data_IF_553075705887
#
_entry.id   IF_553075705887
#
_cell.length_a   1.000
_cell.length_b   1.000
_cell.length_c   1.000
_cell.angle_alpha   90.00
_cell.angle_beta   90.00
_cell.angle_gamma   90.00
#
_symmetry.space_group_name_H-M   'P 1'
#
loop_
_entity.id
_entity.type
_entity.pdbx_description
1 polymer ?
#
# COMPACT_ATOMS: atom_id res chain seq x y z
N UNK A 1 5.54 5.36 7.80
CA UNK A 1 6.57 4.05 8.31
C UNK A 1 7.81 4.32 7.34
N UNK A 2 8.58 4.11 8.21
CA UNK A 2 10.03 4.50 7.85
C UNK A 2 11.00 3.11 7.65
N UNK A 3 10.49 2.29 7.71
CA UNK A 3 11.02 1.08 7.69
C UNK A 3 9.89 0.01 7.13
N UNK A 4 10.83 -1.15 6.93
CA UNK A 4 10.17 -2.76 6.25
C UNK A 4 9.14 -2.91 7.53
N UNK A 5 7.85 -3.81 7.53
CA UNK A 5 7.18 -4.48 8.53
C UNK A 5 6.02 -4.41 7.97
N UNK A 6 5.10 -5.35 9.12
CA UNK A 6 3.79 -4.72 8.74
C UNK A 6 3.04 -3.29 8.59
N UNK A 7 1.85 -2.84 7.74
CA UNK A 7 1.21 -1.82 7.63
C UNK A 7 -0.19 -2.12 8.70
N UNK A 8 -0.32 -0.96 9.61
CA UNK A 8 -1.58 -1.36 10.42
C UNK A 8 -2.76 -1.47 9.63
N UNK A 9 -3.60 -2.52 9.84
CA UNK A 9 -4.86 -2.95 9.47
C UNK A 9 -5.91 -1.82 10.65
N UNK A 10 -5.67 -1.30 11.61
CA UNK A 10 -6.79 -0.92 12.52
C UNK A 10 -6.84 0.75 12.60
N UNK A 11 -5.62 1.38 11.29
CA UNK A 11 -5.84 3.05 11.13
C UNK A 11 -5.86 2.80 9.50
N UNK A 12 -6.91 3.92 9.01
CA UNK A 12 -7.68 3.87 7.52
C UNK A 12 -6.13 4.49 6.83
N UNK A 13 -5.19 5.51 7.54
CA UNK A 13 -4.03 5.80 6.64
C UNK A 13 -2.64 5.41 6.94
N UNK A 14 -2.17 5.20 5.84
CA UNK A 14 -0.56 5.16 6.60
C UNK A 14 0.36 5.53 5.79
N UNK A 15 0.94 6.70 6.22
CA UNK A 15 2.09 7.64 5.44
C UNK A 15 3.12 6.20 5.39
N UNK A 16 3.90 6.69 3.87
CA UNK A 16 5.18 5.94 4.10
C UNK A 16 6.23 6.41 2.87
N UNK A 17 7.38 6.54 3.53
CA UNK A 17 8.41 7.17 3.26
C UNK A 17 10.17 6.61 3.48
N UNK A 18 9.96 6.43 2.15
CA UNK A 18 11.36 5.44 1.67
C UNK A 18 12.60 6.22 1.69
N UNK A 19 12.82 7.30 2.44
CA UNK A 19 14.44 7.86 1.77
C UNK A 19 15.26 7.48 2.70
N UNK A 20 15.63 6.31 3.38
CA UNK A 20 16.04 5.78 4.39
C UNK A 20 16.71 4.59 3.71
N UNK A 21 15.73 4.09 2.38
CA UNK A 21 16.19 2.67 1.89
C UNK A 21 14.48 2.29 1.39
N UNK A 22 14.81 0.78 0.32
CA UNK A 22 13.98 0.24 -0.07
C UNK A 22 13.22 -0.54 0.89
N UNK A 23 11.68 -0.63 1.24
CA UNK A 23 10.49 -1.00 2.40
C UNK A 23 9.86 -2.11 1.35
N UNK A 24 10.08 -2.88 2.35
CA UNK A 24 9.32 -4.18 2.01
C UNK A 24 7.97 -4.17 3.05
N UNK A 25 6.78 -4.10 2.50
CA UNK A 25 6.00 -3.77 3.45
C UNK A 25 4.51 -4.74 3.22
N UNK A 26 4.08 -5.64 4.62
CA UNK A 26 3.27 -6.24 4.21
C UNK A 26 1.54 -5.63 4.77
N UNK A 27 0.55 -6.33 4.14
CA UNK A 27 -0.47 -5.88 4.38
C UNK A 27 -1.45 -7.36 5.16
N UNK A 28 -1.75 -7.40 6.27
CA UNK A 28 -2.44 -8.39 6.54
C UNK A 28 -3.89 -8.31 6.33
N UNK A 29 -4.60 -9.25 6.12
CA UNK A 29 -6.39 -9.41 6.03
C UNK A 29 -7.02 -8.66 6.94
N UNK A 30 -7.90 -7.86 6.47
CA UNK A 30 -8.42 -7.32 7.63
C UNK A 30 -9.71 -8.14 8.35
N UNK A 31 -10.04 -7.47 9.77
CA UNK A 31 -11.14 -8.31 10.50
C UNK A 31 -12.25 -8.55 10.12
N UNK A 32 -12.68 -7.03 8.99
CA UNK A 32 -13.72 -6.91 8.59
C UNK A 32 -13.83 -6.87 7.29
N UNK A 33 -15.40 -7.36 6.24
CA UNK A 33 -15.20 -6.77 4.92
C UNK A 33 -15.53 -5.55 4.99
N UNK A 34 -15.97 -4.73 3.92
CA UNK A 34 -15.81 -3.18 3.81
C UNK A 34 -14.58 -2.20 4.28
N UNK A 35 -14.00 -3.01 5.23
CA UNK A 35 -12.23 -2.03 5.67
C UNK A 35 -12.05 -1.64 4.55
N UNK A 36 -11.76 -0.21 4.53
CA UNK A 36 -10.62 0.45 3.58
C UNK A 36 -9.40 1.06 4.23
N UNK A 37 -8.37 0.91 3.55
CA UNK A 37 -7.04 1.71 3.54
C UNK A 37 -6.51 2.41 2.22
N UNK A 38 -5.76 3.37 2.96
CA UNK A 38 -5.30 3.96 2.17
C UNK A 38 -3.86 4.24 2.33
N UNK A 39 -3.07 4.20 1.83
CA UNK A 39 -1.42 4.22 1.59
C UNK A 39 -0.98 5.36 0.61
N UNK A 40 -0.12 5.92 1.26
CA UNK A 40 0.04 7.31 0.77
C UNK A 40 1.54 7.50 0.83
N UNK A 41 2.51 7.54 -0.28
CA UNK A 41 3.78 7.89 0.44
C UNK A 41 4.30 9.46 -0.11
N UNK A 42 4.84 10.27 1.33
CA UNK A 42 4.79 11.07 1.26
C UNK A 42 6.47 11.62 1.46
N UNK A 43 7.32 10.66 1.21
CA UNK A 43 8.78 10.99 1.24
C UNK A 43 9.27 10.08 0.38
N UNK A 44 9.75 9.77 -0.76
CA UNK A 44 10.70 9.17 -1.27
C UNK A 44 11.86 8.98 -1.79
N UNK A 45 12.35 8.19 -2.03
CA UNK A 45 14.10 8.10 -1.97
C UNK A 45 14.24 6.64 -2.69
N UNK A 46 13.32 5.46 -2.77
CA UNK A 46 13.65 4.53 -2.74
C UNK A 46 12.07 3.42 -3.05
N UNK A 47 12.52 2.48 -3.53
CA UNK A 47 10.97 1.59 -3.50
C UNK A 47 10.49 1.23 -2.09
N UNK A 48 8.67 1.69 -2.19
CA UNK A 48 8.09 1.00 -1.20
C UNK A 48 7.59 -0.24 -1.65
N UNK A 49 7.67 -1.82 -1.37
CA UNK A 49 6.80 -2.76 -2.49
C UNK A 49 6.03 -3.29 -1.16
N UNK A 50 4.66 -3.52 -1.28
CA UNK A 50 3.43 -3.99 -0.38
C UNK A 50 3.22 -5.27 -0.93
N UNK A 51 3.23 -6.10 -0.27
CA UNK A 51 3.16 -7.57 -0.38
C UNK A 51 1.87 -7.82 0.20
N UNK A 52 0.13 -6.92 0.24
CA UNK A 52 -1.05 -7.89 0.66
C UNK A 52 -1.41 -9.41 1.14
N UNK A 53 -1.37 -9.78 1.88
CA UNK A 53 -1.35 -11.53 2.28
C UNK A 53 -2.75 -11.85 1.21
N UNK A 54 -3.84 -11.18 0.93
CA UNK A 54 -4.56 -11.91 -0.46
C UNK A 54 -4.94 -10.61 -1.30
N UNK A 55 -4.28 -10.13 -2.44
CA UNK A 55 -4.79 -9.38 -3.28
C UNK A 55 -5.21 -9.53 -4.37
N UNK A 56 -6.59 -9.50 -4.97
CA UNK A 56 -7.30 -9.31 -6.26
C UNK A 56 -6.91 -8.98 -7.39
N UNK A 57 -6.22 -7.67 -7.13
CA UNK A 57 -5.16 -7.37 -8.82
C UNK A 57 -3.90 -8.26 -8.79
N UNK A 58 -3.51 -8.88 -8.16
CA UNK A 58 -2.33 -9.07 -8.71
C UNK A 58 -1.19 -9.70 -7.27
N UNK A 59 0.00 -9.30 -6.89
CA UNK A 59 0.64 -9.97 -5.77
C UNK A 59 1.52 -8.83 -5.31
N UNK A 60 1.60 -7.41 -5.34
CA UNK A 60 2.00 -6.48 -4.97
C UNK A 60 1.65 -5.34 -5.23
N UNK A 61 2.03 -4.09 -4.49
CA UNK A 61 2.07 -3.27 -4.90
C UNK A 61 3.28 -2.26 -4.63
N UNK A 62 3.98 -1.56 -5.95
CA UNK A 62 4.79 -0.53 -5.59
C UNK A 62 4.79 0.71 -5.83
N UNK A 63 5.34 1.49 -5.21
CA UNK A 63 5.00 2.80 -4.64
C UNK A 63 6.54 3.26 -4.85
N UNK A 64 7.52 4.31 -5.73
CA UNK A 64 8.70 4.77 -6.15
C UNK A 64 8.67 6.59 -6.07
N UNK A 65 7.39 7.00 -5.73
CA UNK A 65 7.43 8.96 -5.73
C UNK A 65 6.23 9.30 -4.93
N UNK A 66 6.81 10.45 -4.75
CA UNK A 66 5.85 11.13 -3.64
C UNK A 66 4.39 11.66 -4.46
N UNK A 67 3.30 11.41 -3.86
CA UNK A 67 2.01 11.29 -3.77
C UNK A 67 1.79 9.77 -4.74
N UNK A 68 2.15 8.73 -4.64
CA UNK A 68 1.51 7.40 -4.79
C UNK A 68 0.94 6.85 -4.16
N UNK A 69 -0.25 6.75 -4.73
CA UNK A 69 -1.59 6.30 -3.66
C UNK A 69 -2.11 4.83 -3.61
N UNK A 70 -2.31 4.56 -3.08
CA UNK A 70 -3.68 3.00 -3.25
C UNK A 70 -4.65 3.11 -2.01
N UNK A 71 -5.71 3.25 -2.85
CA UNK A 71 -7.22 2.89 -1.81
C UNK A 71 -7.60 1.26 -1.88
N UNK A 72 -7.48 1.36 -1.16
CA UNK A 72 -7.98 -0.71 -1.28
C UNK A 72 -9.02 -0.52 -0.11
N UNK A 73 -10.01 -2.01 -0.69
CA UNK A 73 -10.94 -2.43 0.10
C UNK A 73 -10.72 -3.82 0.00
N UNK A 74 -11.19 -4.19 1.09
CA UNK A 74 -11.05 -5.60 2.08
C UNK A 74 -12.27 -6.46 1.59
N UNK A 75 -12.52 -6.87 0.63
CA UNK A 75 -13.60 -7.25 0.53
C UNK A 75 -14.34 -8.91 1.26
N UNK A 76 -13.75 -9.09 2.36
CA UNK A 76 -13.85 -10.30 3.07
C UNK A 76 -12.86 -11.56 3.10
N UNK A 77 -12.01 -10.98 1.88
CA UNK A 77 -11.17 -12.65 1.43
C UNK A 77 -9.93 -11.98 0.97
N UNK A 78 -10.26 -11.06 0.20
CA UNK A 78 -8.73 -10.44 -0.50
C UNK A 78 -8.94 -8.79 -0.34
N UNK A 79 -7.49 -8.52 -0.52
CA UNK A 79 -7.72 -6.54 -1.03
C UNK A 79 -8.19 -6.14 -2.32
N UNK A 80 -9.12 -5.94 -2.56
CA UNK A 80 -9.25 -5.30 -3.78
C UNK A 80 -9.02 -3.28 -4.15
N UNK A 81 -8.83 -2.89 -5.20
CA UNK A 81 -8.48 -2.07 -5.46
C UNK A 81 -8.98 -0.74 -6.04
N UNK A 82 -9.19 0.10 -5.35
CA UNK A 82 -10.44 0.98 -5.30
C UNK A 82 -9.80 2.50 -6.65
N UNK A 83 -8.42 2.52 -5.78
CA UNK A 83 -7.80 3.65 -6.90
C UNK A 83 -6.25 3.46 -6.64
N UNK A 84 -5.55 3.78 -7.61
CA UNK A 84 -4.11 3.77 -7.81
C UNK A 84 -3.48 5.03 -8.70
N UNK A 85 -2.16 6.32 -7.49
CA UNK A 85 -1.87 6.67 -8.43
C UNK A 85 -1.50 8.33 -8.17
N UNK A 86 -1.05 8.75 -8.39
CA UNK A 86 -1.17 10.29 -8.45
C UNK A 86 -0.20 10.88 -9.09
N UNK A 87 -0.03 12.37 -9.81
CA UNK A 87 0.45 13.08 -10.67
C UNK A 87 0.24 11.97 -12.12
N UNK A 88 1.52 12.51 -12.27
CA UNK A 88 1.64 11.59 -13.74
C UNK A 88 1.94 10.40 -13.85
N UNK A 89 2.76 10.01 -12.80
CA UNK A 89 2.78 8.33 -12.58
C UNK A 89 1.50 7.41 -11.74
N UNK A 90 1.33 6.22 -11.86
CA UNK A 90 0.49 5.44 -10.87
C UNK A 90 1.41 4.16 -10.29
N UNK A 91 1.39 4.39 -8.81
CA UNK A 91 1.46 2.49 -8.29
C UNK A 91 1.64 1.72 -9.05
N UNK A 92 2.61 0.96 -9.27
CA UNK A 92 3.05 -0.59 -10.11
C UNK A 92 2.27 -1.53 -9.75
N UNK A 93 1.45 -2.47 -10.01
CA UNK A 93 0.57 -3.23 -9.55
C UNK A 93 1.30 -4.71 -10.31
N UNK A 94 1.99 -5.44 -9.72
CA UNK A 94 2.61 -6.64 -10.09
C UNK A 94 1.67 -8.12 -10.03
#
# INVERSE_FOLDING_TARGET
MTASGAISISVGVTYVNSSGGVLALTLANAGTAGTIKIITMTTAGNNAVITPANFSAGTTLTMSAVGHTATLLFNGTAWDVLSVGAGSTLTAIA
#
